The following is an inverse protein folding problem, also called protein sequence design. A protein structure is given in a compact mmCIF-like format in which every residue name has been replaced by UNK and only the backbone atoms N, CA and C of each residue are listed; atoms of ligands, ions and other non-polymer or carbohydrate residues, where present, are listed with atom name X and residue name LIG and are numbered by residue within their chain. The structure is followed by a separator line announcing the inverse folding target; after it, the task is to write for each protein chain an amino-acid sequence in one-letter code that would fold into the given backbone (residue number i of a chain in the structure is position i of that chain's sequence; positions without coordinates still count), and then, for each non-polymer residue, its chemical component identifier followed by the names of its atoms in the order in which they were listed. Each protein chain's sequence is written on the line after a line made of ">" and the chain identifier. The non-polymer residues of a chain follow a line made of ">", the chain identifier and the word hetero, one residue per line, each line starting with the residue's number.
data_IF_016732052970
#
_entry.id   IF_016732052970
#
_cell.length_a   1.000
_cell.length_b   1.000
_cell.length_c   1.000
_cell.angle_alpha   90.00
_cell.angle_beta   90.00
_cell.angle_gamma   90.00
#
_symmetry.space_group_name_H-M   'P 1'
#
loop_
_entity.id
_entity.type
_entity.pdbx_description
1 polymer ?
#
# COMPACT_ATOMS: atom_id res chain seq x y z
N UNK A 1 -13.22 6.71 11.04
CA UNK A 1 -13.38 5.99 9.69
C UNK A 1 -12.69 6.68 8.51
N UNK A 2 -11.26 6.52 8.64
CA UNK A 2 -10.95 7.87 7.82
C UNK A 2 -11.24 7.51 6.59
N UNK A 3 -11.80 8.40 5.67
CA UNK A 3 -12.32 8.22 4.10
C UNK A 3 -11.10 8.77 3.15
N UNK A 4 -10.40 7.80 2.95
CA UNK A 4 -9.46 7.55 1.83
C UNK A 4 -9.83 7.58 0.72
N UNK A 5 -9.44 8.27 -0.32
CA UNK A 5 -9.80 8.00 -1.47
C UNK A 5 -9.85 6.26 -2.07
N UNK A 6 -10.99 6.13 -2.84
CA UNK A 6 -10.29 4.51 -3.17
C UNK A 6 -8.72 4.67 -3.72
N UNK A 7 -8.34 3.70 -4.05
CA UNK A 7 -6.54 3.67 -4.30
C UNK A 7 -5.34 4.45 -3.49
N UNK A 8 -5.63 5.22 -2.87
CA UNK A 8 -5.36 5.65 -1.61
C UNK A 8 -4.20 5.26 -0.96
N UNK A 9 -2.96 5.48 -1.02
CA UNK A 9 -2.24 5.06 0.21
C UNK A 9 -2.08 5.65 1.72
N UNK A 10 -2.39 5.22 2.46
CA UNK A 10 -2.46 5.54 3.99
C UNK A 10 -1.71 4.78 4.90
N UNK A 11 -1.40 5.41 5.90
CA UNK A 11 -0.39 5.10 6.79
C UNK A 11 -1.63 4.87 8.20
N UNK A 12 -1.72 3.65 9.03
CA UNK A 12 -2.85 3.66 9.87
C UNK A 12 -2.12 3.14 10.86
N UNK A 13 -2.51 2.93 12.67
CA UNK A 13 -1.75 2.53 13.77
C UNK A 13 -1.42 1.14 13.67
N UNK A 14 -1.61 0.02 12.28
CA UNK A 14 -1.85 -1.56 12.05
C UNK A 14 -0.96 -1.31 11.25
N UNK A 15 -0.61 -0.32 10.27
CA UNK A 15 0.41 -0.57 8.68
C UNK A 15 0.09 0.46 7.95
N UNK A 16 0.10 0.28 6.64
CA UNK A 16 -0.29 0.77 4.94
C UNK A 16 -1.40 0.05 4.99
N UNK A 17 -2.16 1.18 4.54
CA UNK A 17 -3.51 0.63 3.90
C UNK A 17 -3.72 1.36 2.75
N UNK A 18 -4.42 1.44 2.00
CA UNK A 18 -5.01 1.24 0.61
C UNK A 18 -6.53 1.78 0.75
N UNK A 19 -7.02 2.52 0.55
CA UNK A 19 -8.46 3.03 0.83
C UNK A 19 -9.50 2.34 -0.54
N UNK A 20 -10.55 1.81 -0.10
CA UNK A 20 -11.21 1.53 -1.05
C UNK A 20 -12.89 1.89 -1.28
N UNK A 21 -13.51 1.51 -2.21
CA UNK A 21 -14.97 2.03 -2.10
C UNK A 21 -15.52 1.72 -1.24
N UNK A 22 -15.54 1.10 -0.39
CA UNK A 22 -15.90 0.93 0.72
C UNK A 22 -14.78 0.27 1.85
N UNK A 23 -14.37 1.37 3.13
CA UNK A 23 -13.54 1.01 3.91
C UNK A 23 -11.78 0.98 3.42
N UNK A 24 -11.24 0.21 3.87
CA UNK A 24 -9.37 0.27 3.51
C UNK A 24 -8.98 -1.45 3.62
N UNK A 25 -8.50 -1.28 2.63
CA UNK A 25 -7.73 -2.71 2.60
C UNK A 25 -6.08 -2.25 3.17
N UNK A 26 -5.57 -3.30 4.09
CA UNK A 26 -4.33 -3.46 5.08
C UNK A 26 -3.30 -3.97 4.08
N UNK A 27 -2.62 -3.50 3.82
CA UNK A 27 -1.04 -4.48 3.58
C UNK A 27 -0.18 -4.93 3.91
N UNK A 28 -0.40 -6.21 4.39
CA UNK A 28 0.43 -7.44 5.11
C UNK A 28 1.40 -7.69 4.14
N UNK A 29 1.61 -8.51 3.34
CA UNK A 29 2.72 -8.67 2.43
C UNK A 29 2.27 -8.38 1.32
N UNK A 30 3.75 -7.76 0.69
CA UNK A 30 4.15 -7.38 -0.54
C UNK A 30 4.81 -8.09 -2.01
N UNK A 31 4.72 -8.01 -2.29
CA UNK A 31 6.10 -8.21 -3.16
C UNK A 31 6.16 -7.34 -4.12
N UNK A 32 7.59 -6.46 -4.75
CA UNK A 32 7.93 -5.31 -5.19
C UNK A 32 8.18 -6.80 -6.72
N UNK A 33 8.09 -6.30 -7.60
CA UNK A 33 8.31 -6.46 -9.24
C UNK A 33 7.79 -8.08 -9.30
N UNK A 34 6.78 -8.72 -9.56
CA UNK A 34 6.01 -9.58 -9.59
C UNK A 34 6.73 -10.51 -10.58
N UNK A 35 7.40 -11.70 -10.11
CA UNK A 35 8.19 -12.93 -10.39
C UNK A 35 9.56 -12.80 -10.50
N UNK A 36 10.60 -11.78 -9.79
CA UNK A 36 11.78 -11.25 -9.72
C UNK A 36 11.68 -11.29 -7.97
N UNK A 37 10.95 -10.58 -7.24
CA UNK A 37 11.34 -10.24 -5.73
C UNK A 37 10.97 -10.63 -4.79
N UNK A 38 11.26 -11.01 -3.75
CA UNK A 38 10.53 -12.10 -2.79
C UNK A 38 9.09 -11.53 -2.34
N UNK A 39 8.12 -11.87 -1.72
CA UNK A 39 7.09 -11.28 -0.82
C UNK A 39 7.45 -10.81 0.47
N UNK A 40 7.25 -9.88 1.13
CA UNK A 40 7.98 -9.20 1.89
C UNK A 40 6.45 -8.25 2.83
N UNK A 41 6.82 -7.68 4.23
CA UNK A 41 5.80 -7.26 4.37
C UNK A 41 6.07 -6.03 3.68
N UNK A 42 4.62 -4.95 4.11
CA UNK A 42 4.36 -3.37 3.43
C UNK A 42 5.65 -2.46 4.62
N UNK A 43 5.86 -3.16 5.34
CA UNK A 43 7.13 -1.77 6.17
C UNK A 43 8.41 -2.32 5.91
N UNK A 44 8.42 -3.75 5.58
CA UNK A 44 10.13 -3.76 4.69
C UNK A 44 10.16 -3.16 3.43
N UNK A 45 9.21 -3.35 2.42
CA UNK A 45 9.08 -2.44 1.68
C UNK A 45 8.99 -1.62 1.46
N UNK A 46 8.74 -0.85 2.23
CA UNK A 46 8.87 0.84 2.57
C UNK A 46 9.83 1.33 2.95
N UNK A 47 10.92 0.02 3.49
CA UNK A 47 12.35 1.25 3.97
C UNK A 47 13.33 0.89 3.22
N UNK A 48 12.50 0.01 1.91
CA UNK A 48 13.59 0.22 0.83
C UNK A 48 13.10 0.92 -0.83
N UNK A 49 12.39 1.05 -0.87
CA UNK A 49 11.05 1.76 -1.55
C UNK A 49 10.12 2.59 -1.06
N UNK A 50 10.42 3.89 -0.72
CA UNK A 50 9.48 4.88 0.36
C UNK A 50 9.48 5.69 -0.75
N UNK A 51 9.67 5.52 -2.01
CA UNK A 51 9.12 6.09 -2.39
C UNK A 51 7.50 5.68 -3.31
N UNK A 52 7.36 4.80 -3.27
CA UNK A 52 5.89 3.75 -3.90
C UNK A 52 5.08 3.58 -2.19
N UNK A 53 5.63 4.07 -1.58
CA UNK A 53 5.02 3.60 0.08
C UNK A 53 4.75 5.60 0.37
N UNK A 54 4.64 6.24 -0.10
CA UNK A 54 4.24 7.64 0.08
C UNK A 54 2.74 7.75 0.36
N UNK A 55 2.16 8.34 1.75
CA UNK A 55 1.08 9.07 2.03
C UNK A 55 0.53 9.93 0.90
N UNK A 56 -0.91 9.38 0.50
CA UNK A 56 -1.11 10.18 -0.47
C UNK A 56 -1.15 9.93 -1.68
N UNK A 57 0.04 8.55 -1.84
CA UNK A 57 0.00 8.40 -3.51
C UNK A 57 -0.87 7.51 -3.90
N UNK A 58 -1.75 7.37 -5.32
CA UNK A 58 -3.01 6.92 -5.47
C UNK A 58 -1.91 5.98 -6.60
N UNK A 59 -2.60 4.67 -6.04
CA UNK A 59 -2.83 3.18 -6.75
C UNK A 59 -4.06 3.19 -7.69
N UNK A 60 -3.75 2.95 -8.67
CA UNK A 60 -4.56 2.64 -10.12
C UNK A 60 -4.27 1.33 -10.88
N UNK A 61 -5.29 0.85 -11.04
CA UNK A 61 -4.83 -0.83 -12.11
C UNK A 61 -4.50 -0.10 -13.21
N UNK A 62 -3.37 -0.06 -13.89
CA UNK A 62 -2.78 -0.09 -15.26
C UNK A 62 -3.16 -1.67 -16.06
N UNK A 63 -4.33 -1.67 -16.47
CA UNK A 63 -4.37 -2.72 -17.21
C UNK A 63 -4.00 -2.93 -18.21
#
# INVERSE_FOLDING_TARGET
>A
AGSANPGELVKTDQGFAIGCSDGLLLLDTVQLNRGQGNPMSADVAANGHADLFSTGTQYDVVV
#
